data_IF_548949126230
#
_entry.id   IF_548949126230
#
_cell.length_a   1.000
_cell.length_b   1.000
_cell.length_c   1.000
_cell.angle_alpha   90.00
_cell.angle_beta   90.00
_cell.angle_gamma   90.00
#
_symmetry.space_group_name_H-M   'P 1'
#
loop_
_entity.id
_entity.type
_entity.pdbx_description
1 polymer ?
#
# COMPACT_ATOMS: atom_id res chain seq x y z
N UNK A 1 68.15 -28.63 -31.84
CA UNK A 1 67.65 -30.19 -30.98
C UNK A 1 67.14 -30.34 -29.78
N UNK A 2 65.88 -30.24 -29.61
CA UNK A 2 64.97 -30.96 -27.86
C UNK A 2 66.02 -30.32 -27.12
N UNK A 3 65.73 -29.57 -26.03
CA UNK A 3 65.10 -30.48 -24.71
C UNK A 3 65.73 -29.66 -23.82
N UNK A 4 65.44 -29.09 -22.57
CA UNK A 4 64.21 -29.24 -21.50
C UNK A 4 64.23 -28.18 -20.39
N UNK A 5 63.43 -28.11 -19.58
CA UNK A 5 62.85 -27.81 -18.21
C UNK A 5 63.33 -26.02 -17.48
N UNK A 6 63.38 -26.04 -16.30
CA UNK A 6 62.01 -26.29 -15.32
C UNK A 6 62.40 -25.06 -14.67
N UNK A 7 61.73 -23.70 -13.65
CA UNK A 7 62.46 -22.68 -13.13
C UNK A 7 61.30 -21.76 -11.93
N UNK A 8 60.32 -22.64 -12.27
CA UNK A 8 58.92 -21.79 -11.30
C UNK A 8 60.06 -20.86 -9.93
N UNK A 9 59.12 -19.68 -10.28
CA UNK A 9 59.44 -18.70 -8.63
C UNK A 9 58.23 -18.05 -8.87
N UNK A 10 57.08 -18.72 -7.43
CA UNK A 10 55.89 -17.92 -7.62
C UNK A 10 56.03 -16.54 -6.41
N UNK A 11 55.03 -14.97 -6.55
CA UNK A 11 55.37 -14.24 -6.00
C UNK A 11 55.02 -13.46 -6.47
N UNK A 12 53.69 -12.99 -6.38
CA UNK A 12 52.72 -13.04 -4.92
C UNK A 12 52.28 -11.50 -4.87
N UNK A 13 52.06 -10.55 -5.09
CA UNK A 13 51.26 -9.42 -4.17
C UNK A 13 50.13 -8.43 -5.24
N UNK A 14 49.33 -8.95 -5.69
CA UNK A 14 48.10 -7.93 -5.55
C UNK A 14 47.46 -6.99 -4.99
N UNK A 15 48.03 -5.98 -4.76
CA UNK A 15 47.61 -4.93 -3.89
C UNK A 15 45.91 -4.30 -4.65
N UNK A 16 45.24 -5.06 -3.83
CA UNK A 16 43.63 -4.41 -4.23
C UNK A 16 43.71 -2.88 -3.40
N UNK A 17 43.81 -2.20 -4.62
CA UNK A 17 43.45 -0.51 -4.19
C UNK A 17 42.42 -0.56 -4.45
N UNK A 18 41.74 -0.62 -2.62
CA UNK A 18 40.34 0.15 -3.10
C UNK A 18 40.05 1.61 -3.55
N UNK A 19 39.34 1.60 -4.18
CA UNK A 19 38.52 2.92 -4.52
C UNK A 19 37.62 3.64 -3.48
N UNK A 20 38.16 4.39 -2.33
CA UNK A 20 37.35 5.43 -1.22
C UNK A 20 36.33 5.52 -2.26
N UNK A 21 35.26 5.42 -2.48
CA UNK A 21 33.99 6.21 -2.85
C UNK A 21 33.40 7.21 -1.97
N UNK A 22 34.58 7.93 -1.91
CA UNK A 22 33.95 9.67 -1.70
C UNK A 22 32.59 9.58 -2.05
N UNK A 23 31.50 9.29 -1.93
CA UNK A 23 30.66 10.10 -2.56
C UNK A 23 29.99 11.27 -1.36
N UNK A 24 30.19 12.30 -1.55
CA UNK A 24 29.47 13.56 -1.76
C UNK A 24 28.20 13.62 -2.12
N UNK A 25 26.64 13.43 -0.85
CA UNK A 25 25.71 13.18 -1.16
C UNK A 25 25.10 13.36 -0.12
N UNK A 26 25.29 14.69 0.55
CA UNK A 26 24.07 15.74 1.33
C UNK A 26 23.64 16.04 0.18
N UNK A 27 22.22 15.34 0.20
CA UNK A 27 21.20 15.78 -0.82
C UNK A 27 20.49 14.77 -0.93
N UNK A 28 18.65 14.60 -0.52
CA UNK A 28 17.86 13.58 -1.05
C UNK A 28 17.50 12.92 -0.42
N UNK A 29 17.58 12.45 0.83
CA UNK A 29 16.53 11.60 1.87
C UNK A 29 15.83 11.57 1.97
N UNK A 30 14.94 13.00 1.87
CA UNK A 30 13.28 12.79 2.63
C UNK A 30 12.43 12.49 1.60
N UNK A 31 13.15 12.61 0.07
CA UNK A 31 11.66 12.52 -1.27
C UNK A 31 11.54 10.68 -1.15
N UNK A 32 11.85 9.88 -0.60
CA UNK A 32 12.17 8.35 -1.07
C UNK A 32 10.76 7.91 -0.01
N UNK A 33 10.39 8.68 0.52
CA UNK A 33 9.41 8.00 1.88
C UNK A 33 8.07 8.82 1.33
N UNK A 34 8.03 9.94 0.98
CA UNK A 34 6.54 10.53 0.49
C UNK A 34 6.42 9.89 -0.56
N UNK A 35 7.07 9.61 -1.43
CA UNK A 35 6.99 9.03 -3.03
C UNK A 35 6.09 7.32 -2.62
N UNK A 36 6.49 6.54 -1.74
CA UNK A 36 5.71 5.50 -1.53
C UNK A 36 4.42 5.56 -1.00
N UNK A 37 4.48 6.78 0.08
CA UNK A 37 2.88 6.46 0.63
C UNK A 37 2.07 7.37 -0.64
N UNK A 38 2.35 7.90 -1.32
CA UNK A 38 1.81 8.92 -2.22
C UNK A 38 0.97 7.78 -3.31
N UNK A 39 2.00 6.83 -4.09
CA UNK A 39 1.50 5.57 -4.38
C UNK A 39 0.44 4.92 -4.13
N UNK A 40 0.59 4.67 -3.01
CA UNK A 40 -0.21 4.04 -2.05
C UNK A 40 -1.81 4.10 -2.11
N UNK A 41 -1.72 5.90 -1.53
CA UNK A 41 -3.03 6.24 -1.43
C UNK A 41 -3.80 6.70 -3.07
N UNK A 42 -3.17 7.57 -3.98
CA UNK A 42 -3.12 7.44 -5.13
C UNK A 42 -3.84 6.36 -6.23
N UNK A 43 -4.14 5.77 -5.61
CA UNK A 43 -4.87 4.22 -6.41
C UNK A 43 -4.84 3.02 -5.70
N UNK A 44 -4.14 2.56 -4.59
CA UNK A 44 -4.29 1.22 -4.55
C UNK A 44 -5.43 1.17 -2.94
N UNK A 45 -5.57 2.60 -2.24
CA UNK A 45 -6.09 2.35 -1.32
C UNK A 45 -7.69 1.98 -1.14
N UNK A 46 -8.12 2.34 -2.32
CA UNK A 46 -9.43 1.65 -2.40
C UNK A 46 -9.80 0.50 -2.68
N UNK A 47 -9.10 -0.19 -3.62
CA UNK A 47 -8.37 -1.59 -3.97
C UNK A 47 -8.08 -2.56 -2.88
N UNK A 48 -7.23 -1.84 -2.23
CA UNK A 48 -6.92 -2.97 -1.15
C UNK A 48 -8.15 -2.86 0.12
N UNK A 49 -8.83 -1.77 -0.03
CA UNK A 49 -9.88 -1.79 1.40
C UNK A 49 -11.36 -2.77 0.74
N UNK A 50 -10.96 -2.51 -0.70
CA UNK A 50 -12.56 -3.38 -1.51
C UNK A 50 -11.98 -5.27 -1.66
N UNK A 51 -10.62 -5.17 -1.75
CA UNK A 51 -10.36 -6.43 -1.48
C UNK A 51 -10.47 -7.02 0.44
N UNK A 52 -10.18 -6.29 0.90
CA UNK A 52 -10.32 -6.26 2.75
C UNK A 52 -12.14 -6.74 2.83
N UNK A 53 -12.81 -6.04 2.04
CA UNK A 53 -14.13 -6.05 2.34
C UNK A 53 -14.52 -7.61 1.61
N UNK A 54 -14.27 -7.75 0.58
CA UNK A 54 -14.61 -9.14 0.09
C UNK A 54 -13.87 -10.05 0.78
N UNK A 55 -13.23 -10.20 1.00
CA UNK A 55 -12.45 -11.37 2.00
C UNK A 55 -13.54 -11.39 2.94
N UNK A 56 -14.18 -10.56 3.84
CA UNK A 56 -15.45 -10.67 4.92
C UNK A 56 -16.47 -11.20 4.20
N UNK A 57 -16.60 -10.67 3.00
CA UNK A 57 -17.98 -10.76 2.69
C UNK A 57 -17.64 -12.80 2.14
N UNK A 58 -16.85 -13.06 1.51
CA UNK A 58 -16.97 -14.49 1.58
C UNK A 58 -16.47 -15.62 2.50
N UNK A 59 -16.16 -14.87 3.61
CA UNK A 59 -16.50 -15.86 5.05
C UNK A 59 -18.09 -15.14 5.90
N UNK A 60 -18.75 -14.35 5.31
CA UNK A 60 -20.12 -13.81 5.70
C UNK A 60 -21.66 -14.76 5.50
N UNK A 61 -21.81 -15.44 6.12
CA UNK A 61 -23.60 -15.98 5.64
C UNK A 61 -23.96 -15.58 4.76
N UNK A 62 -24.70 -16.15 3.87
CA UNK A 62 -25.20 -15.91 2.34
C UNK A 62 -26.70 -15.68 3.10
N UNK A 63 -27.50 -14.56 2.12
CA UNK A 63 -28.70 -13.72 3.01
C UNK A 63 -28.60 -13.40 3.95
N UNK A 64 -27.92 -13.03 4.68
CA UNK A 64 -28.01 -12.35 5.89
C UNK A 64 -28.20 -10.59 5.69
N UNK A 65 -28.11 -10.15 6.78
CA UNK A 65 -27.91 -8.35 6.79
C UNK A 65 -26.53 -8.10 6.43
N UNK A 66 -25.77 -8.94 6.98
CA UNK A 66 -24.45 -8.31 6.80
C UNK A 66 -23.87 -8.59 5.45
N UNK A 67 -24.17 -9.63 4.96
CA UNK A 67 -23.72 -9.70 3.12
C UNK A 67 -24.74 -8.76 2.58
N UNK A 68 -25.44 -8.07 2.80
CA UNK A 68 -25.95 -6.90 1.94
C UNK A 68 -25.63 -5.54 2.40
N UNK A 69 -25.17 -5.43 3.98
CA UNK A 69 -24.10 -4.38 4.31
C UNK A 69 -22.78 -4.31 3.39
N UNK A 70 -22.41 -5.77 3.41
CA UNK A 70 -20.64 -5.56 2.53
C UNK A 70 -21.29 -5.39 0.93
N UNK A 71 -22.25 -6.07 0.45
CA UNK A 71 -22.86 -5.75 -1.17
C UNK A 71 -22.67 -3.95 -1.17
N UNK A 72 -22.96 -3.50 -0.57
CA UNK A 72 -23.60 -1.97 -0.70
C UNK A 72 -22.04 -1.56 0.22
N UNK A 73 -21.28 -1.45 0.80
CA UNK A 73 -20.18 -1.13 1.21
C UNK A 73 -19.03 -1.60 -0.57
N UNK A 74 -18.75 -2.44 -0.88
CA UNK A 74 -18.30 -2.87 -2.78
C UNK A 74 -18.72 -1.76 -3.73
N UNK A 75 -20.03 -1.39 -3.38
CA UNK A 75 -20.81 -0.54 -4.50
C UNK A 75 -20.03 0.38 -4.53
N UNK A 76 -20.43 1.30 -2.90
CA UNK A 76 -19.44 2.30 -2.55
C UNK A 76 -18.04 2.57 -2.68
N UNK A 77 -17.28 2.07 -2.76
CA UNK A 77 -16.03 1.79 -2.82
C UNK A 77 -15.71 1.68 -4.52
N UNK A 78 -16.60 1.01 -5.18
CA UNK A 78 -15.82 1.12 -6.55
C UNK A 78 -16.37 2.74 -7.11
N UNK A 79 -17.67 3.01 -6.82
CA UNK A 79 -17.93 4.84 -7.51
C UNK A 79 -16.66 5.38 -6.76
N UNK A 80 -16.29 5.42 -5.76
CA UNK A 80 -15.21 6.18 -5.25
C UNK A 80 -13.97 6.23 -6.17
N UNK A 81 -13.54 5.00 -6.31
CA UNK A 81 -12.11 4.51 -7.08
C UNK A 81 -12.24 5.19 -8.09
N UNK A 82 -13.84 5.21 -8.96
CA UNK A 82 -13.87 5.56 -10.04
C UNK A 82 -14.04 7.24 -9.98
N UNK A 83 -14.39 8.08 -8.74
CA UNK A 83 -14.47 9.19 -8.53
C UNK A 83 -13.14 9.67 -8.17
N UNK A 84 -11.90 9.15 -7.64
CA UNK A 84 -10.74 8.98 -7.35
C UNK A 84 -9.99 9.33 -8.25
N UNK A 85 -9.98 9.08 -9.27
CA UNK A 85 -9.26 7.79 -10.71
C UNK A 85 -9.68 9.29 -11.51
N UNK A 86 -11.10 9.97 -11.18
CA UNK A 86 -11.01 11.56 -11.84
C UNK A 86 -10.64 12.82 -11.48
N UNK A 87 -10.25 12.68 -10.46
CA UNK A 87 -9.69 13.81 -9.72
C UNK A 87 -10.81 14.25 -8.64
N UNK A 88 -11.96 14.05 -8.75
CA UNK A 88 -12.93 14.56 -7.68
C UNK A 88 -13.42 13.33 -6.63
N UNK A 89 -12.43 13.44 -5.57
CA UNK A 89 -13.65 12.81 -3.81
C UNK A 89 -14.53 13.86 -3.56
N UNK A 90 -15.50 13.40 -3.42
CA UNK A 90 -16.54 13.60 -3.00
C UNK A 90 -16.13 13.26 -1.30
N UNK A 91 -15.78 14.17 -0.19
CA UNK A 91 -15.82 13.88 1.23
C UNK A 91 -16.98 13.03 2.06
N UNK A 92 -17.85 13.70 1.70
CA UNK A 92 -19.23 12.67 2.15
C UNK A 92 -19.61 11.58 1.35
N UNK A 93 -18.95 10.76 0.20
CA UNK A 93 -19.15 9.66 -0.12
C UNK A 93 -18.18 9.19 0.56
N UNK A 94 -17.18 9.86 1.27
CA UNK A 94 -16.00 8.92 1.70
C UNK A 94 -16.43 8.75 3.35
N UNK A 95 -16.78 9.77 3.99
CA UNK A 95 -17.58 9.51 5.37
C UNK A 95 -18.68 8.39 5.48
N UNK A 96 -19.67 8.19 4.05
CA UNK A 96 -20.14 7.52 3.99
C UNK A 96 -20.23 5.77 4.13
N UNK A 97 -18.87 5.54 3.69
CA UNK A 97 -17.75 4.70 3.59
C UNK A 97 -17.64 3.88 4.49
N UNK A 98 -16.70 4.73 5.50
CA UNK A 98 -16.19 5.07 6.49
C UNK A 98 -16.84 4.38 7.51
N UNK A 99 -18.25 5.34 7.08
CA UNK A 99 -19.73 5.11 8.36
C UNK A 99 -20.10 3.30 8.00
N UNK A 100 -20.22 3.27 6.94
CA UNK A 100 -20.44 1.93 6.77
C UNK A 100 -19.81 0.92 6.92
N UNK A 101 -18.24 0.74 6.78
CA UNK A 101 -17.32 -0.11 7.17
C UNK A 101 -17.60 -0.41 8.67
N UNK A 102 -17.59 0.95 8.93
CA UNK A 102 -17.65 1.06 10.77
C UNK A 102 -19.21 0.42 11.38
N UNK A 103 -20.11 0.25 10.48
CA UNK A 103 -21.18 -0.66 10.94
C UNK A 103 -21.14 -2.07 11.16
N UNK A 104 -20.47 -2.56 9.35
CA UNK A 104 -20.02 -4.03 9.40
C UNK A 104 -19.10 -4.45 10.71
N UNK A 105 -18.50 -3.77 10.70
CA UNK A 105 -17.22 -3.93 11.81
C UNK A 105 -17.98 -4.02 13.26
N UNK A 106 -19.08 -3.28 13.65
CA UNK A 106 -19.99 -3.14 15.01
C UNK A 106 -21.23 -4.59 14.61
N UNK A 107 -21.62 -4.51 13.64
CA UNK A 107 -22.85 -5.24 13.40
C UNK A 107 -22.10 -6.85 13.45
N UNK A 108 -21.39 -7.22 12.24
CA UNK A 108 -21.15 -8.39 11.91
C UNK A 108 -20.51 -9.47 12.65
N UNK A 109 -20.74 -10.62 12.88
CA UNK A 109 -20.19 -11.41 13.09
C UNK A 109 -18.79 -12.49 12.38
N UNK A 110 -17.85 -11.77 12.80
CA UNK A 110 -16.40 -11.62 11.74
C UNK A 110 -15.57 -12.58 13.23
N UNK A 111 -14.00 -12.87 12.49
CA UNK A 111 -13.61 -13.62 13.38
C UNK A 111 -12.47 -12.12 13.96
N UNK A 112 -11.66 -12.02 14.77
CA UNK A 112 -10.91 -10.79 15.27
C UNK A 112 -9.91 -10.68 14.61
N UNK A 113 -9.21 -11.43 13.55
CA UNK A 113 -8.15 -10.49 12.57
C UNK A 113 -8.52 -10.22 11.57
N UNK A 114 -10.22 -10.07 11.01
CA UNK A 114 -10.86 -9.59 9.94
C UNK A 114 -11.24 -7.94 10.62
N UNK A 115 -11.66 -8.25 11.65
CA UNK A 115 -12.17 -6.90 12.77
C UNK A 115 -10.95 -6.19 13.03
N UNK A 116 -9.72 -6.52 13.19
CA UNK A 116 -8.66 -5.74 13.35
C UNK A 116 -8.28 -5.32 11.82
N UNK A 117 -8.21 -6.12 10.77
CA UNK A 117 -7.94 -5.30 8.96
C UNK A 117 -8.68 -4.12 9.02
N UNK A 118 -10.04 -4.81 8.85
CA UNK A 118 -11.32 -3.56 8.64
C UNK A 118 -11.16 -2.45 9.49
N UNK A 119 -10.65 -2.30 10.48
CA UNK A 119 -10.30 -1.21 11.78
C UNK A 119 -9.09 -0.47 11.39
N UNK A 120 -7.59 -1.10 10.63
CA UNK A 120 -6.79 -0.73 9.83
C UNK A 120 -7.19 0.17 8.65
N UNK A 121 -8.49 -0.64 7.67
CA UNK A 121 -8.58 0.43 6.42
C UNK A 121 -9.43 1.34 6.57
N UNK A 122 -10.12 1.55 8.23
CA UNK A 122 -10.88 2.83 8.38
C UNK A 122 -10.31 4.05 8.90
N UNK A 123 -9.10 3.37 9.37
CA UNK A 123 -7.66 4.82 10.16
C UNK A 123 -6.77 5.01 8.68
N UNK A 124 -6.73 3.99 8.04
CA UNK A 124 -6.37 4.84 5.97
C UNK A 124 -7.20 5.05 5.72
N UNK A 125 -8.77 5.02 5.39
CA UNK A 125 -9.82 5.98 4.80
C UNK A 125 -9.60 7.40 5.75
N UNK A 126 -9.59 7.52 6.90
CA UNK A 126 -9.69 8.57 7.57
C UNK A 126 -7.84 9.28 7.45
N UNK A 127 -7.45 9.03 7.40
CA UNK A 127 -5.89 9.71 7.31
C UNK A 127 -5.79 9.85 5.72
N UNK A 128 -6.42 9.78 4.64
CA UNK A 128 -6.68 10.26 3.46
C UNK A 128 -7.72 11.28 3.50
N UNK A 129 -8.50 10.91 3.90
CA UNK A 129 -9.71 12.32 4.33
C UNK A 129 -8.93 13.39 4.83
N UNK A 130 -8.23 13.40 5.56
CA UNK A 130 -7.04 14.39 5.94
C UNK A 130 -6.29 14.87 5.75
N UNK A 131 -5.20 14.26 4.28
CA UNK A 131 -4.54 14.22 3.73
C UNK A 131 -4.66 14.62 2.22
N UNK A 132 -5.91 14.36 1.92
CA UNK A 132 -6.41 14.69 0.69
C UNK A 132 -5.81 15.59 -0.52
N UNK A 133 -6.17 16.61 -0.14
CA UNK A 133 -5.02 18.03 -0.62
C UNK A 133 -3.80 17.49 -0.69
N UNK A 134 -3.24 16.60 -0.06
CA UNK A 134 -1.45 16.79 -0.62
C UNK A 134 -1.54 15.74 -1.32
N UNK A 135 -2.57 14.48 -1.44
CA UNK A 135 -2.41 12.84 -2.56
C UNK A 135 -3.24 13.52 -4.00
N UNK A 136 -4.41 14.51 -3.84
CA UNK A 136 -4.68 14.74 -5.33
C UNK A 136 -5.45 16.58 -5.03
N UNK A 137 -4.28 17.40 -5.34
CA UNK A 137 -4.34 18.64 -4.94
C UNK A 137 -5.28 19.18 -6.50
N UNK A 138 -6.09 19.92 -6.06
CA UNK A 138 -7.55 20.28 -6.37
C UNK A 138 -6.76 21.65 -7.45
N UNK A 139 -6.47 21.47 -8.57
CA UNK A 139 -6.25 22.36 -9.67
C UNK A 139 -7.27 23.44 -9.82
#
# INVERSE_FOLDING_TARGET
MKRLFLGTIVSGLVLFATPGFAQDREQGREGRYENRDEGYYKGHLFDRVREDVERVEANTHAFSADEFRLTRVKQELNEMHQSAANGRIEERRLDDVITAIEKVIADNRMPERDRMMLQEDVRHLRAYKEHNERYYPRG
#
